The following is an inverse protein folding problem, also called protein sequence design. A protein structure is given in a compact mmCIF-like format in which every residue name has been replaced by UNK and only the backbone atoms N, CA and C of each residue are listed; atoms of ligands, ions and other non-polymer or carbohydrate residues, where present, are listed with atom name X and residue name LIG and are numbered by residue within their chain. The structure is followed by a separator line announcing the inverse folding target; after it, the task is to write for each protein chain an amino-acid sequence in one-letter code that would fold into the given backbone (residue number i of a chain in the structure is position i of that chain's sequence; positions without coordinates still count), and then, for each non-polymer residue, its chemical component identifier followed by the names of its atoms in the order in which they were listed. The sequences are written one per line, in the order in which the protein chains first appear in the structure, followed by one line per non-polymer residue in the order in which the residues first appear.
data_IF_350620566584
#
_entry.id   IF_350620566584
#
_cell.length_a   1.000
_cell.length_b   1.000
_cell.length_c   1.000
_cell.angle_alpha   90.00
_cell.angle_beta   90.00
_cell.angle_gamma   90.00
#
_symmetry.space_group_name_H-M   'P 1'
#
loop_
_entity.id
_entity.type
_entity.pdbx_description
1 polymer ?
#
# COMPACT_ATOMS: atom_id res chain seq x y z
N UNK A 1 12.05 12.96 -12.19
CA UNK A 1 12.64 11.89 -11.25
C UNK A 1 12.14 11.91 -9.98
N UNK A 2 12.46 13.12 -9.33
CA UNK A 2 12.25 13.53 -7.72
C UNK A 2 11.38 12.79 -7.20
N UNK A 3 10.07 13.03 -7.87
CA UNK A 3 8.49 12.98 -7.75
C UNK A 3 8.17 11.48 -7.89
N UNK A 4 9.00 10.23 -8.48
CA UNK A 4 8.80 9.11 -8.38
C UNK A 4 8.82 8.76 -7.21
N UNK A 5 10.47 8.82 -6.65
CA UNK A 5 10.56 8.05 -5.37
C UNK A 5 9.51 8.69 -4.11
N UNK A 6 9.08 10.11 -3.99
CA UNK A 6 8.62 10.32 -3.19
C UNK A 6 6.91 9.44 -3.12
N UNK A 7 6.68 9.17 -4.30
CA UNK A 7 5.20 8.81 -4.28
C UNK A 7 5.74 7.39 -3.59
N UNK A 8 6.40 6.48 -4.17
CA UNK A 8 6.79 5.52 -3.41
C UNK A 8 7.24 5.60 -2.20
N UNK A 9 7.65 6.07 -1.50
CA UNK A 9 8.07 6.65 -0.03
C UNK A 9 6.66 7.02 0.78
N UNK A 10 5.93 8.15 0.34
CA UNK A 10 4.61 8.10 0.93
C UNK A 10 3.77 7.20 0.98
N UNK A 11 3.92 6.34 0.24
CA UNK A 11 2.80 4.90 -0.26
C UNK A 11 3.63 4.13 0.74
N UNK A 12 4.34 3.54 0.46
CA UNK A 12 5.04 2.40 1.33
C UNK A 12 4.33 3.04 2.97
N UNK A 13 4.36 4.62 3.41
CA UNK A 13 4.59 4.79 5.22
C UNK A 13 2.99 4.79 5.07
N UNK A 14 2.12 5.05 3.85
CA UNK A 14 0.86 5.03 4.33
C UNK A 14 0.04 3.64 4.25
N UNK A 15 0.81 2.63 4.04
CA UNK A 15 0.24 1.07 3.72
C UNK A 15 0.78 0.53 5.03
N UNK A 16 1.95 0.91 5.62
CA UNK A 16 2.43 0.23 6.95
C UNK A 16 1.75 0.77 8.20
N UNK A 17 1.71 2.45 7.95
CA UNK A 17 0.72 3.27 8.78
C UNK A 17 -0.90 2.31 8.63
N UNK A 18 -1.44 1.84 7.76
CA UNK A 18 -2.71 1.98 8.10
C UNK A 18 -2.80 0.59 8.13
N UNK A 19 -1.78 -0.54 8.01
CA UNK A 19 -1.59 -1.69 8.71
C UNK A 19 -1.29 -1.35 10.33
N UNK A 20 -0.64 -0.62 10.68
CA UNK A 20 -0.56 -0.49 12.28
C UNK A 20 -1.75 0.09 12.71
N UNK A 21 -2.25 0.61 11.75
CA UNK A 21 -3.91 1.59 12.77
C UNK A 21 -4.65 0.00 12.78
N UNK A 22 -4.89 -0.89 12.38
CA UNK A 22 -5.86 -1.73 12.39
C UNK A 22 -5.30 -3.16 13.55
N UNK A 23 -4.32 -2.85 14.46
CA UNK A 23 -3.72 -3.74 15.25
C UNK A 23 -4.90 -3.26 16.32
N UNK A 24 -4.92 -4.29 17.02
CA UNK A 24 -5.37 -3.78 18.22
C UNK A 24 -4.91 -2.84 19.36
N UNK A 25 -6.19 -2.27 19.93
CA UNK A 25 -6.44 -0.86 20.32
C UNK A 25 -6.12 0.56 19.50
N UNK A 26 -6.32 -0.15 18.26
CA UNK A 26 -5.91 1.23 17.57
C UNK A 26 -7.96 1.46 16.56
N UNK A 27 -7.65 2.31 16.08
CA UNK A 27 -8.92 3.55 15.41
C UNK A 27 -9.28 1.95 14.54
N UNK A 28 -9.19 1.52 13.41
CA UNK A 28 -9.60 0.67 12.46
C UNK A 28 -9.47 -1.36 13.07
N UNK A 29 -9.65 -1.47 14.08
CA UNK A 29 -9.76 -2.72 14.87
C UNK A 29 -10.71 -3.19 14.14
N UNK A 30 -11.48 -2.72 15.08
CA UNK A 30 -13.18 -2.69 14.73
C UNK A 30 -13.42 -3.33 13.41
N UNK A 31 -12.84 -2.35 12.42
CA UNK A 31 -13.48 -2.09 11.01
C UNK A 31 -12.62 -3.57 10.34
N UNK A 32 -11.57 -3.89 10.97
CA UNK A 32 -10.59 -4.92 10.38
C UNK A 32 -11.14 -6.43 11.00
N UNK A 33 -11.75 -6.56 11.84
CA UNK A 33 -12.61 -7.30 12.74
C UNK A 33 -13.73 -7.39 11.66
N UNK A 34 -14.51 -7.07 11.14
CA UNK A 34 -15.88 -7.11 10.56
C UNK A 34 -15.40 -7.97 8.89
N UNK A 35 -13.96 -7.21 8.44
CA UNK A 35 -13.78 -6.81 7.11
C UNK A 35 -13.61 -8.67 6.99
N UNK A 36 -12.50 -9.10 8.08
CA UNK A 36 -12.08 -10.69 8.06
C UNK A 36 -12.97 -11.31 8.13
N UNK A 37 -14.19 -11.16 8.94
CA UNK A 37 -15.28 -11.83 9.28
C UNK A 37 -15.89 -12.27 7.47
N UNK A 38 -16.35 -11.00 7.12
CA UNK A 38 -17.09 -10.45 5.90
C UNK A 38 -16.88 -11.53 4.46
N UNK A 39 -15.26 -10.64 4.70
CA UNK A 39 -14.58 -11.34 2.93
C UNK A 39 -13.80 -12.09 3.27
N UNK A 40 -14.11 -13.08 2.06
CA UNK A 40 -12.89 -13.91 1.89
C UNK A 40 -11.60 -13.67 1.98
N UNK A 41 -10.51 -14.57 2.23
CA UNK A 41 -8.87 -14.19 2.72
C UNK A 41 -8.28 -13.49 1.28
N UNK A 42 -8.34 -14.18 -0.14
CA UNK A 42 -8.06 -13.63 -0.94
C UNK A 42 -8.26 -12.14 -1.54
N UNK A 43 -9.59 -11.69 -1.07
CA UNK A 43 -9.56 -10.61 -1.06
C UNK A 43 -9.60 -9.43 0.17
N UNK A 44 -9.93 -9.75 1.50
CA UNK A 44 -9.64 -9.41 2.95
C UNK A 44 -7.72 -9.20 2.69
N UNK A 45 -7.14 -10.27 2.26
CA UNK A 45 -5.69 -10.13 2.66
C UNK A 45 -4.59 -8.63 1.95
N UNK A 46 -5.29 -8.68 0.73
CA UNK A 46 -4.77 -7.27 -0.11
C UNK A 46 -5.51 -5.86 0.18
N UNK A 47 -6.40 -5.79 0.76
CA UNK A 47 -7.33 -4.92 1.28
C UNK A 47 -6.51 -4.59 2.74
N UNK A 48 -6.61 -5.25 3.57
CA UNK A 48 -5.88 -4.56 5.06
C UNK A 48 -5.10 -5.99 5.78
N UNK A 49 -5.29 -7.65 5.09
CA UNK A 49 -5.33 -8.89 6.10
C UNK A 49 -3.61 -9.07 6.05
N UNK A 50 -3.08 -8.09 5.18
CA UNK A 50 -1.39 -8.48 5.00
C UNK A 50 -0.84 -7.19 4.50
N UNK A 51 0.19 -6.92 4.90
CA UNK A 51 0.64 -5.55 5.00
C UNK A 51 1.79 -5.57 3.31
N UNK A 52 2.20 -6.58 3.17
CA UNK A 52 2.98 -6.83 1.90
C UNK A 52 1.33 -7.22 0.77
N UNK A 53 0.34 -7.50 1.04
CA UNK A 53 -0.33 -7.69 -0.28
C UNK A 53 -1.10 -6.07 -0.21
N UNK A 54 -0.97 -5.67 0.49
CA UNK A 54 -1.49 -4.16 0.43
C UNK A 54 -0.50 -3.42 -0.69
N UNK A 55 -0.05 -3.51 -1.03
CA UNK A 55 1.18 -3.02 -1.68
C UNK A 55 0.64 -2.64 -3.48
N UNK A 56 -0.70 -3.99 -3.74
CA UNK A 56 -1.22 -4.14 -4.84
C UNK A 56 -2.64 -3.21 -5.14
N UNK A 57 -3.33 -3.60 -4.13
CA UNK A 57 -4.82 -2.68 -4.12
C UNK A 57 -4.16 -1.10 -3.79
N UNK A 58 -4.06 -0.90 -2.47
CA UNK A 58 -3.10 0.62 -1.90
C UNK A 58 -2.39 1.00 -3.34
N UNK A 59 -1.34 0.78 -3.72
CA UNK A 59 -0.27 0.64 -4.75
C UNK A 59 -1.48 1.48 -6.07
N UNK A 60 -2.29 0.55 -6.47
CA UNK A 60 -2.99 0.80 -7.38
C UNK A 60 -3.90 2.46 -7.39
N UNK A 61 -4.48 2.47 -6.11
CA UNK A 61 -5.33 3.77 -5.94
C UNK A 61 -4.14 4.62 -6.20
N UNK A 62 -3.19 4.80 -5.29
CA UNK A 62 -1.94 6.12 -5.11
C UNK A 62 -1.68 6.28 -5.99
N UNK A 63 -0.92 5.19 -7.75
CA UNK A 63 -0.46 5.54 -8.70
C UNK A 63 -1.25 5.78 -9.64
N UNK A 64 -3.08 5.29 -9.26
CA UNK A 64 -4.18 5.93 -10.09
C UNK A 64 -4.27 7.32 -9.63
N UNK A 65 -4.15 7.88 -8.61
CA UNK A 65 -4.43 8.84 -8.26
C UNK A 65 -3.04 10.36 -8.63
N UNK A 66 -1.95 9.45 -8.69
CA UNK A 66 -0.68 10.34 -9.32
C UNK A 66 -1.22 10.31 -10.83
N UNK A 67 -1.38 9.83 -12.14
CA UNK A 67 -1.54 10.11 -12.46
C UNK A 67 -2.37 10.39 -13.32
N UNK A 68 -3.53 10.54 -12.76
CA UNK A 68 -4.81 11.48 -12.80
C UNK A 68 -5.03 12.43 -12.87
N UNK A 69 -3.83 13.23 -12.13
CA UNK A 69 -3.44 14.36 -12.42
C UNK A 69 -2.53 15.15 -13.59
N UNK A 70 -2.11 14.13 -14.32
CA UNK A 70 -1.77 14.48 -15.40
C UNK A 70 -2.68 14.66 -16.74
N UNK A 71 -2.86 15.87 -17.17
CA UNK A 71 -3.86 16.36 -18.11
C UNK A 71 -4.29 15.74 -18.97
N UNK A 72 -3.70 14.06 -19.58
CA UNK A 72 -3.50 13.43 -20.92
C UNK A 72 -3.82 11.82 -20.59
N UNK A 73 -5.01 11.47 -19.36
CA UNK A 73 -4.87 10.05 -19.37
C UNK A 73 -5.10 9.01 -20.51
N UNK A 74 -5.44 9.64 -21.92
CA UNK A 74 -5.55 8.88 -23.01
C UNK A 74 -4.32 8.10 -23.24
N UNK A 75 -3.63 9.26 -23.49
CA UNK A 75 -1.95 9.13 -23.95
C UNK A 75 -0.96 8.46 -23.35
N UNK A 76 -1.91 8.85 -22.02
CA UNK A 76 -0.26 7.87 -20.89
C UNK A 76 -0.99 6.58 -20.80
N UNK A 77 -2.34 6.40 -21.18
CA UNK A 77 -2.72 4.43 -20.65
C UNK A 77 -1.53 3.50 -20.64
N UNK A 78 -1.09 3.82 -21.94
CA UNK A 78 0.14 2.51 -22.11
C UNK A 78 1.31 2.85 -21.03
N UNK A 79 1.48 3.57 -20.69
CA UNK A 79 2.50 3.68 -20.10
C UNK A 79 1.73 3.85 -18.33
N UNK A 80 1.10 4.17 -18.03
CA UNK A 80 0.16 3.83 -16.63
C UNK A 80 -0.12 2.32 -17.08
N UNK A 81 -0.27 1.52 -17.73
CA UNK A 81 -0.58 0.31 -17.78
C UNK A 81 0.90 -0.68 -17.54
N UNK A 82 2.18 -0.41 -18.33
CA UNK A 82 2.95 -0.93 -19.01
C UNK A 82 3.76 -0.48 -17.26
N UNK A 83 3.84 0.17 -16.75
CA UNK A 83 5.02 0.82 -15.65
C UNK A 83 4.06 0.44 -14.10
N UNK A 84 2.80 0.43 -14.15
CA UNK A 84 2.40 -0.45 -12.90
C UNK A 84 2.58 -1.55 -12.35
N UNK A 85 3.27 -2.52 -13.11
CA UNK A 85 3.64 -3.71 -12.61
C UNK A 85 4.95 -3.57 -11.73
N UNK A 86 5.77 -3.06 -12.43
CA UNK A 86 7.20 -2.36 -11.84
C UNK A 86 6.79 -1.13 -10.46
N UNK A 87 5.89 -0.64 -10.55
CA UNK A 87 5.35 0.42 -9.72
C UNK A 87 5.02 -1.06 -8.29
N UNK A 88 4.39 -1.68 -8.14
CA UNK A 88 3.64 -2.53 -7.70
C UNK A 88 4.71 -3.48 -6.52
N UNK A 89 5.88 -4.05 -7.62
CA UNK A 89 7.17 -4.88 -6.92
C UNK A 89 7.76 -3.77 -6.30
N UNK A 90 8.21 -2.75 -7.01
CA UNK A 90 8.90 -1.79 -6.31
C UNK A 90 8.57 -1.67 -5.02
N UNK A 91 7.15 -0.79 -4.74
CA UNK A 91 5.99 -0.72 -3.18
C UNK A 91 6.54 -2.08 -2.25
N UNK A 92 6.41 -3.07 -3.35
CA UNK A 92 6.21 -4.60 -2.25
C UNK A 92 7.25 -4.56 -1.38
N UNK A 93 8.81 -4.15 -2.38
CA UNK A 93 10.06 -4.38 -1.18
C UNK A 93 10.10 -3.30 -0.56
N UNK A 94 9.78 -1.90 -0.86
CA UNK A 94 9.78 -1.08 0.34
C UNK A 94 9.35 -1.49 1.82
N UNK A 95 8.17 -1.79 1.28
CA UNK A 95 7.08 -1.74 2.35
C UNK A 95 7.43 -3.16 3.17
N UNK A 96 8.00 -4.37 2.72
CA UNK A 96 8.82 -5.08 3.41
C UNK A 96 10.01 -4.33 4.25
N UNK A 97 10.68 -3.71 3.53
CA UNK A 97 12.02 -3.00 4.36
C UNK A 97 11.76 -2.44 5.64
N UNK A 98 10.68 -1.69 5.29
CA UNK A 98 9.68 -0.37 5.86
C UNK A 98 9.32 -1.35 7.19
N UNK A 99 8.62 -2.50 7.29
CA UNK A 99 7.88 -3.01 8.08
C UNK A 99 8.66 -3.78 9.20
N UNK A 100 9.75 -4.35 8.23
CA UNK A 100 10.77 -5.51 9.23
C UNK A 100 11.85 -4.27 10.13
N UNK A 101 12.01 -2.77 10.04
CA UNK A 101 12.94 -1.95 10.48
C UNK A 101 12.24 -1.70 11.48
N UNK A 102 10.39 -0.98 11.16
CA UNK A 102 9.65 -1.01 12.31
C UNK A 102 9.60 -1.75 13.55
N UNK A 103 9.49 -3.12 12.80
CA UNK A 103 9.48 -4.36 13.97
C UNK A 103 10.81 -4.37 14.46
N UNK A 104 11.83 -4.37 14.15
CA UNK A 104 12.94 -4.06 14.79
C UNK A 104 13.38 -2.86 15.73
N UNK A 105 12.60 -2.09 15.38
CA UNK A 105 12.70 -0.34 15.99
C UNK A 105 11.88 -1.01 17.66
N UNK A 106 10.87 -1.47 16.96
CA UNK A 106 9.86 -1.95 18.37
C UNK A 106 10.45 -3.14 19.42
N UNK A 107 10.98 -3.59 18.71
CA UNK A 107 11.65 -4.62 19.74
C UNK A 107 13.10 -4.33 20.53
N UNK A 108 13.33 -3.01 20.68
CA UNK A 108 14.36 -2.37 21.56
C UNK A 108 13.71 -1.41 22.44
N UNK A 109 12.75 -0.91 21.73
CA UNK A 109 11.71 -0.39 23.43
C UNK A 109 11.31 -1.43 24.40
#
# INVERSE_FOLDING_TARGET
MMIFLEVLMTNMLFIIGLHESTKPSFILYSMNEFLEKTLPSWLYAPLLGCVYCMSSVWGVIFYSIYFLKLDNFQENWFRFVGFLPIYILALNGLVHLGYELLCFLRNRE
#
